data_IF_530263139397
#
_entry.id   IF_530263139397
#
_cell.length_a   1.000
_cell.length_b   1.000
_cell.length_c   1.000
_cell.angle_alpha   90.00
_cell.angle_beta   90.00
_cell.angle_gamma   90.00
#
_symmetry.space_group_name_H-M   'P 1'
#
loop_
_entity.id
_entity.type
_entity.pdbx_description
1 polymer ?
#
# COMPACT_ATOMS: atom_id res chain seq x y z
N UNK A 1 -22.05 32.86 -17.53
CA UNK A 1 -22.01 32.01 -16.42
C UNK A 1 -20.90 31.77 -16.07
N UNK A 2 -20.23 32.04 -15.05
CA UNK A 2 -18.73 32.25 -14.52
C UNK A 2 -18.55 31.01 -14.21
N UNK A 3 -17.20 30.22 -14.79
CA UNK A 3 -17.48 28.81 -13.94
C UNK A 3 -16.82 29.33 -12.83
N UNK A 4 -17.55 28.59 -11.50
CA UNK A 4 -16.65 28.76 -9.87
C UNK A 4 -15.95 27.97 -10.10
N UNK A 5 -14.35 28.46 -10.14
CA UNK A 5 -12.92 27.85 -10.18
C UNK A 5 -13.51 26.80 -8.86
N UNK A 6 -13.14 25.69 -8.60
CA UNK A 6 -12.87 24.89 -7.46
C UNK A 6 -12.12 25.35 -7.03
N UNK A 7 -12.61 25.50 -5.62
CA UNK A 7 -11.73 26.53 -4.04
C UNK A 7 -10.86 25.90 -3.86
N UNK A 8 -9.45 26.13 -3.92
CA UNK A 8 -8.10 25.60 -3.88
C UNK A 8 -8.55 25.52 -2.22
N UNK A 9 -7.95 24.05 -2.02
CA UNK A 9 -7.71 24.08 -0.37
C UNK A 9 -6.17 23.01 -0.01
N UNK A 10 -6.25 23.96 1.58
CA UNK A 10 -4.47 24.06 1.58
C UNK A 10 -4.42 23.07 3.03
N UNK A 11 -4.13 22.40 3.19
CA UNK A 11 -3.26 21.47 4.33
C UNK A 11 -2.53 22.52 5.69
N UNK A 12 -2.34 23.30 5.32
CA UNK A 12 -1.00 24.37 6.38
C UNK A 12 -1.03 25.48 5.46
N UNK A 13 -1.41 26.38 6.54
CA UNK A 13 -0.87 27.95 6.33
C UNK A 13 0.06 28.21 7.08
N UNK A 14 0.65 28.95 6.61
CA UNK A 14 2.60 29.31 7.32
C UNK A 14 3.11 30.62 6.89
N UNK A 15 2.60 31.16 8.66
CA UNK A 15 2.87 32.35 9.19
C UNK A 15 4.21 32.51 9.78
N UNK A 16 5.13 33.69 9.53
CA UNK A 16 6.44 34.02 9.86
C UNK A 16 6.64 35.15 9.60
N UNK A 17 8.00 35.59 10.21
CA UNK A 17 8.14 36.89 10.06
C UNK A 17 9.27 36.84 8.56
N UNK A 18 9.49 38.37 7.88
CA UNK A 18 10.23 37.83 6.51
C UNK A 18 11.61 38.11 7.02
N UNK A 19 12.15 38.03 8.74
CA UNK A 19 13.24 37.83 8.85
C UNK A 19 13.88 36.44 9.54
N UNK A 20 12.60 35.64 8.61
CA UNK A 20 12.74 34.14 8.99
C UNK A 20 12.63 33.73 7.95
N UNK A 21 12.50 33.96 6.71
CA UNK A 21 12.42 33.17 5.39
C UNK A 21 13.62 32.16 5.21
N UNK A 22 14.69 32.44 5.45
CA UNK A 22 15.45 31.25 4.48
C UNK A 22 15.13 30.40 5.61
N UNK A 23 15.03 30.16 6.93
CA UNK A 23 14.66 29.39 7.61
C UNK A 23 13.05 28.45 7.11
N UNK A 24 11.99 29.40 6.93
CA UNK A 24 10.60 28.47 6.49
C UNK A 24 10.76 28.27 5.27
N UNK A 25 11.41 28.95 4.24
CA UNK A 25 11.54 27.93 2.85
C UNK A 25 11.90 26.78 2.95
N UNK A 26 12.90 26.35 3.86
CA UNK A 26 13.54 25.30 3.74
C UNK A 26 12.93 24.15 4.43
N UNK A 27 12.03 24.55 5.44
CA UNK A 27 11.06 23.97 6.00
C UNK A 27 9.68 23.48 4.98
N UNK A 28 9.22 24.18 3.91
CA UNK A 28 8.80 24.24 3.10
C UNK A 28 8.80 23.66 2.54
N UNK A 29 9.47 23.66 1.32
CA UNK A 29 9.96 22.53 0.80
C UNK A 29 10.01 21.30 1.17
N UNK A 30 10.15 21.05 2.44
CA UNK A 30 10.80 19.83 3.22
C UNK A 30 9.14 19.23 3.33
N UNK A 31 8.34 19.80 3.62
CA UNK A 31 6.69 19.86 3.94
C UNK A 31 6.39 19.38 2.47
N UNK A 32 6.60 20.30 1.69
CA UNK A 32 6.03 19.76 0.05
C UNK A 32 6.61 18.43 -0.79
N UNK A 33 7.92 18.70 -0.41
CA UNK A 33 8.39 17.09 -0.81
C UNK A 33 7.49 16.03 0.22
N UNK A 34 7.37 15.86 0.85
CA UNK A 34 6.14 14.93 1.10
C UNK A 34 4.68 14.97 1.01
N UNK A 35 4.42 15.72 0.26
CA UNK A 35 3.00 16.24 -0.40
C UNK A 35 1.91 16.80 0.69
N UNK A 36 3.04 17.93 1.40
CA UNK A 36 1.54 18.66 2.11
C UNK A 36 1.35 19.78 1.17
N UNK A 37 -0.34 20.29 1.08
CA UNK A 37 -0.54 21.64 -0.01
C UNK A 37 -0.21 22.64 0.86
N UNK A 38 0.71 23.38 0.98
CA UNK A 38 0.89 24.86 1.43
C UNK A 38 0.07 25.73 0.86
N UNK A 39 -0.07 26.90 1.99
CA UNK A 39 -0.11 27.92 1.42
C UNK A 39 0.97 28.97 1.82
N UNK A 40 1.94 29.13 1.08
CA UNK A 40 3.27 30.02 1.44
C UNK A 40 3.35 31.07 0.63
N UNK A 41 3.37 32.51 1.14
CA UNK A 41 3.19 33.32 0.33
C UNK A 41 3.91 33.53 -0.95
N UNK A 42 5.03 32.99 -0.97
CA UNK A 42 6.15 33.17 -2.09
C UNK A 42 5.60 32.20 -3.19
N UNK A 43 4.63 31.27 -3.03
CA UNK A 43 4.31 30.23 -3.71
C UNK A 43 2.57 31.17 -4.47
N UNK A 44 1.90 31.69 -3.60
CA UNK A 44 0.51 32.32 -3.65
C UNK A 44 0.73 33.26 -3.68
N UNK A 45 1.09 34.45 -3.59
CA UNK A 45 1.11 35.89 -3.90
C UNK A 45 1.93 36.35 -4.77
N UNK A 46 0.72 36.88 -5.78
CA UNK A 46 1.25 37.68 -7.25
C UNK A 46 1.63 39.43 -7.17
N UNK A 47 2.16 39.75 -7.91
CA UNK A 47 2.29 41.52 -8.15
C UNK A 47 0.36 41.76 -8.38
N UNK A 48 0.07 42.55 -7.60
CA UNK A 48 -0.93 43.33 -7.90
C UNK A 48 -2.10 43.09 -6.77
N UNK A 49 -1.44 41.84 -6.28
CA UNK A 49 -2.66 41.23 -4.91
C UNK A 49 -2.67 41.83 -3.72
N UNK A 50 -3.64 42.14 -3.54
CA UNK A 50 -3.94 42.58 -2.04
C UNK A 50 -3.78 41.95 -1.08
N UNK A 51 -2.30 41.88 -0.06
CA UNK A 51 -2.06 41.49 1.03
C UNK A 51 -2.77 40.84 1.84
N UNK A 52 -4.15 41.38 2.50
CA UNK A 52 -4.85 41.33 3.70
C UNK A 52 -6.00 39.97 2.87
N UNK A 53 -6.38 40.74 2.14
CA UNK A 53 -7.09 39.25 1.35
C UNK A 53 -6.79 38.05 1.44
N UNK A 54 -5.70 38.25 0.24
CA UNK A 54 -4.87 36.86 0.03
C UNK A 54 -4.74 35.82 1.32
N UNK A 55 -3.75 36.64 2.38
CA UNK A 55 -4.02 35.91 3.56
C UNK A 55 -5.02 35.49 4.47
N UNK A 56 -6.31 36.13 4.13
CA UNK A 56 -7.25 35.76 4.75
C UNK A 56 -8.41 34.72 4.46
N UNK A 57 -8.05 34.91 2.50
CA UNK A 57 -8.39 33.53 2.19
C UNK A 57 -7.37 32.36 2.16
N UNK A 58 -6.60 32.46 2.03
CA UNK A 58 -5.26 31.71 2.70
C UNK A 58 -5.86 30.57 3.95
N UNK A 59 -5.74 31.72 5.09
CA UNK A 59 -6.40 30.86 6.25
C UNK A 59 -7.59 30.52 6.26
N UNK A 60 -8.38 30.90 5.42
CA UNK A 60 -10.16 30.28 4.97
C UNK A 60 -10.21 28.85 4.39
N UNK A 61 -8.64 28.47 3.34
CA UNK A 61 -9.15 27.73 3.40
C UNK A 61 -7.82 26.43 3.21
N UNK A 62 -7.17 26.57 4.76
CA UNK A 62 -6.43 25.98 5.14
C UNK A 62 -7.26 24.67 6.37
N UNK A 63 -6.61 23.94 6.54
CA UNK A 63 -6.88 23.51 7.91
C UNK A 63 -6.30 23.63 8.91
N UNK A 64 -4.44 23.73 8.75
CA UNK A 64 -4.04 23.93 10.13
C UNK A 64 -3.03 24.98 9.16
N UNK A 65 -3.43 25.80 10.91
CA UNK A 65 -2.46 27.30 10.70
C UNK A 65 -1.30 27.23 11.64
N UNK A 66 -0.09 27.11 10.98
CA UNK A 66 1.14 27.04 11.61
C UNK A 66 1.96 28.40 11.54
N UNK A 67 2.32 29.47 12.89
CA UNK A 67 3.04 29.84 12.97
C UNK A 67 4.66 29.45 13.71
N UNK A 68 5.51 30.21 13.08
CA UNK A 68 7.16 30.01 13.56
C UNK A 68 7.42 31.12 14.69
N UNK A 69 7.48 30.67 15.80
CA UNK A 69 8.00 31.66 16.87
C UNK A 69 9.30 31.23 17.00
N UNK A 70 9.52 32.98 16.52
CA UNK A 70 10.97 33.57 16.57
C UNK A 70 11.00 34.93 17.53
N UNK A 71 11.70 35.48 17.99
CA UNK A 71 12.26 37.12 18.53
C UNK A 71 11.30 37.63 16.79
N UNK A 72 11.62 37.98 16.03
CA UNK A 72 11.67 38.64 14.94
C UNK A 72 9.57 38.06 14.63
N UNK A 73 9.35 37.15 14.97
CA UNK A 73 7.88 36.44 14.68
C UNK A 73 6.58 37.43 15.80
N UNK A 74 7.81 37.55 17.02
CA UNK A 74 7.12 38.16 17.95
C UNK A 74 6.79 39.73 17.76
N UNK A 75 7.71 40.09 17.56
CA UNK A 75 7.59 41.72 17.53
C UNK A 75 6.99 41.88 16.25
N UNK A 76 6.12 41.37 15.47
CA UNK A 76 5.98 41.61 14.29
C UNK A 76 4.43 41.56 14.51
N UNK A 77 3.78 43.32 14.19
CA UNK A 77 2.49 43.35 14.27
C UNK A 77 1.80 42.86 13.33
N UNK A 78 1.87 42.22 12.04
CA UNK A 78 1.27 41.69 11.40
C UNK A 78 1.21 39.78 11.39
N UNK A 79 2.38 39.46 12.14
CA UNK A 79 2.30 37.77 12.29
C UNK A 79 1.35 37.93 13.74
N UNK A 80 1.09 38.83 14.75
CA UNK A 80 0.28 38.53 15.80
C UNK A 80 -1.28 39.68 15.22
N UNK A 81 -1.22 39.89 14.41
CA UNK A 81 -2.68 39.94 13.30
C UNK A 81 -3.08 38.80 12.68
N UNK A 82 -1.97 37.72 12.29
CA UNK A 82 -2.49 36.86 11.80
C UNK A 82 -2.98 36.17 12.60
N UNK A 83 -2.21 35.47 13.87
CA UNK A 83 -2.60 34.55 14.71
C UNK A 83 -3.56 35.01 15.69
N UNK A 84 -4.25 36.31 15.85
CA UNK A 84 -5.35 36.55 16.40
C UNK A 84 -6.52 35.52 15.32
N UNK A 85 -6.53 36.28 13.85
CA UNK A 85 -7.40 35.75 12.94
C UNK A 85 -7.51 34.11 12.91
N UNK A 86 -5.90 33.79 13.02
CA UNK A 86 -6.11 32.19 13.10
C UNK A 86 -6.80 31.49 14.40
N UNK A 87 -6.20 31.83 15.70
CA UNK A 87 -6.50 31.70 16.93
C UNK A 87 -8.53 32.30 17.17
N UNK A 88 -9.07 32.82 16.79
CA UNK A 88 -10.48 33.53 16.64
C UNK A 88 -11.22 32.61 15.52
N UNK A 89 -10.47 32.11 14.63
CA UNK A 89 -11.48 31.26 13.34
C UNK A 89 -11.51 29.82 14.32
N UNK A 90 -9.92 28.92 15.10
CA UNK A 90 -10.22 28.21 15.75
C UNK A 90 -11.04 28.29 16.99
N UNK A 91 -11.45 28.90 17.58
CA UNK A 91 -11.88 28.91 18.61
C UNK A 91 -13.65 29.10 18.18
N UNK A 92 -13.89 29.77 17.35
CA UNK A 92 -15.36 30.38 16.36
C UNK A 92 -15.95 28.75 15.98
N UNK A 93 -14.96 27.01 16.42
CA UNK A 93 -15.12 25.87 15.68
C UNK A 93 -15.16 25.96 14.49
N UNK A 94 -14.55 26.43 13.50
CA UNK A 94 -13.69 26.28 12.12
C UNK A 94 -12.93 25.03 12.32
N UNK A 95 -12.79 24.26 11.16
CA UNK A 95 -11.81 23.57 11.12
C UNK A 95 -10.42 23.75 10.98
N UNK A 96 -9.77 24.56 11.70
CA UNK A 96 -8.54 25.01 11.46
C UNK A 96 -7.97 25.03 12.90
N UNK A 97 -6.31 24.06 12.82
CA UNK A 97 -5.84 24.31 14.28
C UNK A 97 -4.59 24.97 14.26
N UNK A 98 -4.48 25.76 15.40
CA UNK A 98 -3.39 26.28 15.33
C UNK A 98 -2.17 25.37 15.81
N UNK A 99 -1.18 25.59 15.26
CA UNK A 99 0.13 24.57 15.27
C UNK A 99 1.35 25.94 15.95
N UNK A 100 1.98 25.74 16.90
CA UNK A 100 2.90 26.92 17.35
C UNK A 100 4.28 25.75 16.85
N UNK A 101 5.38 26.59 16.33
CA UNK A 101 6.52 25.81 16.20
C UNK A 101 7.52 27.11 16.52
N UNK A 102 8.47 26.50 17.40
CA UNK A 102 9.46 27.37 17.93
C UNK A 102 11.43 27.17 17.30
N UNK A 103 11.59 28.01 16.65
CA UNK A 103 12.67 27.90 16.13
C UNK A 103 14.08 28.34 17.16
N UNK A 104 13.65 28.34 18.54
CA UNK A 104 14.82 29.06 19.20
C UNK A 104 14.64 30.35 19.47
N UNK A 105 15.45 30.61 20.65
CA UNK A 105 15.86 32.45 21.15
C UNK A 105 14.28 33.23 21.71
N UNK A 106 13.48 32.04 22.04
CA UNK A 106 12.43 32.86 22.48
C UNK A 106 11.88 32.46 23.85
N UNK A 107 12.17 33.17 24.82
CA UNK A 107 11.58 32.49 26.09
C UNK A 107 9.83 32.44 26.24
N UNK A 108 9.72 31.25 26.81
CA UNK A 108 8.36 30.93 27.35
C UNK A 108 7.30 32.73 27.31
N UNK A 109 7.84 33.04 28.36
CA UNK A 109 7.24 34.23 28.69
C UNK A 109 7.14 35.30 27.91
N UNK A 110 7.55 35.18 26.67
CA UNK A 110 7.62 36.15 25.47
C UNK A 110 5.97 35.68 24.81
N UNK A 111 5.74 34.06 24.55
CA UNK A 111 4.93 33.52 23.79
C UNK A 111 3.14 34.07 24.29
N UNK A 112 2.79 34.23 23.26
CA UNK A 112 1.57 34.70 23.95
C UNK A 112 0.49 33.53 24.42
N UNK A 113 -0.32 34.11 25.38
CA UNK A 113 -0.59 33.06 26.62
C UNK A 113 -1.76 31.78 25.90
N UNK A 114 -2.78 32.40 24.94
CA UNK A 114 -3.44 31.40 24.37
C UNK A 114 -2.45 30.74 23.37
N UNK A 115 -1.15 30.73 23.10
CA UNK A 115 -0.28 30.07 22.52
C UNK A 115 0.65 29.05 23.64
N UNK A 116 1.23 29.55 24.54
CA UNK A 116 1.72 28.51 25.97
C UNK A 116 0.80 27.21 26.06
N UNK A 117 -0.47 27.43 25.94
CA UNK A 117 -1.59 25.99 26.38
C UNK A 117 -1.39 25.06 25.51
N UNK A 118 -1.04 25.38 24.06
CA UNK A 118 -1.19 24.49 23.05
C UNK A 118 0.60 23.44 23.04
N UNK A 119 0.55 22.67 22.34
CA UNK A 119 1.76 21.61 22.32
C UNK A 119 2.69 22.59 21.12
N UNK A 120 3.89 22.75 21.19
CA UNK A 120 4.62 23.67 20.38
C UNK A 120 5.70 22.42 19.92
N UNK A 121 5.74 22.38 18.55
CA UNK A 121 6.88 22.04 17.58
C UNK A 121 7.97 23.00 18.03
N UNK A 122 9.03 21.86 18.09
CA UNK A 122 10.72 22.67 17.98
C UNK A 122 11.75 22.40 17.53
N UNK A 123 11.76 23.34 16.30
CA UNK A 123 12.88 22.96 15.38
C UNK A 123 14.39 23.77 15.63
N UNK A 124 15.00 24.15 16.49
CA UNK A 124 16.03 24.93 16.91
C UNK A 124 17.01 23.67 17.22
N UNK A 125 17.16 22.67 16.88
CA UNK A 125 18.10 21.63 16.93
C UNK A 125 17.44 20.88 15.97
N UNK A 126 18.79 19.56 15.15
CA UNK A 126 18.92 18.92 13.94
C UNK A 126 17.49 17.91 13.85
N UNK A 127 17.87 17.32 15.71
CA UNK A 127 16.79 16.46 15.69
C UNK A 127 15.30 16.66 15.80
N UNK A 128 15.45 18.08 16.63
CA UNK A 128 14.10 18.56 16.73
C UNK A 128 13.23 18.68 15.49
N UNK A 129 14.00 19.58 14.61
CA UNK A 129 13.64 19.86 13.07
C UNK A 129 12.99 18.70 12.40
N UNK A 130 13.75 17.67 12.53
CA UNK A 130 13.21 16.20 11.80
C UNK A 130 11.86 15.95 12.40
N UNK A 131 11.96 15.83 13.85
CA UNK A 131 10.76 14.95 14.35
C UNK A 131 9.85 16.18 14.35
N UNK A 132 9.90 17.29 14.40
CA UNK A 132 8.43 18.25 13.90
C UNK A 132 8.16 18.34 13.09
N UNK A 133 8.86 17.75 11.85
CA UNK A 133 8.20 17.86 10.77
C UNK A 133 7.54 16.58 9.92
N UNK A 134 8.18 14.83 10.95
CA UNK A 134 7.13 14.04 10.88
C UNK A 134 5.84 14.09 11.95
N UNK A 135 6.50 15.23 12.42
CA UNK A 135 4.94 14.96 13.63
C UNK A 135 3.87 16.30 12.84
N UNK A 136 4.08 17.04 12.28
CA UNK A 136 3.38 18.12 11.49
C UNK A 136 3.04 17.24 10.45
N UNK A 137 3.25 16.35 9.27
CA UNK A 137 2.99 15.59 8.27
C UNK A 137 1.66 14.72 9.08
N UNK A 138 2.27 13.84 10.49
CA UNK A 138 1.11 12.57 10.95
C UNK A 138 -0.14 13.83 11.23
N UNK A 139 0.00 15.02 11.66
CA UNK A 139 -1.03 15.98 11.63
C UNK A 139 -1.92 15.96 10.93
N UNK A 140 -1.33 16.23 9.88
CA UNK A 140 -1.89 16.99 8.46
C UNK A 140 -2.64 15.53 7.83
N UNK A 141 -1.88 14.61 7.86
CA UNK A 141 -2.40 13.09 7.01
C UNK A 141 -2.02 12.32 8.26
N UNK A 142 -2.99 12.07 9.31
CA UNK A 142 -2.96 10.78 10.03
C UNK A 142 -3.16 9.94 9.03
N UNK A 143 -3.70 9.21 7.79
CA UNK A 143 -3.87 8.81 7.46
C UNK A 143 -2.54 7.44 7.04
N UNK A 144 -1.83 8.41 6.95
CA UNK A 144 -0.19 8.00 6.59
C UNK A 144 0.00 7.22 7.51
N UNK A 145 0.15 7.81 9.06
CA UNK A 145 0.73 6.42 10.36
C UNK A 145 -0.46 5.66 10.31
N UNK A 146 -1.33 5.75 10.23
CA UNK A 146 -2.50 4.67 9.94
C UNK A 146 -2.18 3.50 9.01
N UNK A 147 -2.14 4.27 7.87
CA UNK A 147 -1.32 3.29 6.93
C UNK A 147 0.04 2.60 7.20
N UNK A 148 0.99 3.68 7.94
CA UNK A 148 2.31 2.56 8.71
C UNK A 148 2.13 1.45 8.92
N UNK A 149 1.06 2.15 10.69
CA UNK A 149 0.92 1.00 11.47
C UNK A 149 0.33 -0.05 11.14
N UNK A 150 -0.63 -0.20 9.93
CA UNK A 150 -1.58 -1.18 9.42
C UNK A 150 -0.59 -2.07 8.54
N UNK A 151 0.68 -1.15 7.50
CA UNK A 151 1.29 -2.50 6.71
C UNK A 151 2.88 -2.85 8.02
N UNK A 152 3.28 -2.06 9.55
CA UNK A 152 4.13 -3.17 10.09
C UNK A 152 3.38 -3.97 10.35
N UNK A 153 1.94 -4.09 10.97
CA UNK A 153 0.98 -4.51 11.59
C UNK A 153 0.97 -5.85 10.96
N UNK A 154 0.61 -5.74 9.45
CA UNK A 154 0.46 -7.05 8.39
C UNK A 154 1.52 -7.89 8.42
N UNK A 155 3.13 -7.21 8.38
CA UNK A 155 4.08 -7.95 7.90
C UNK A 155 4.78 -8.44 9.04
N UNK A 156 4.22 -8.07 10.48
CA UNK A 156 4.63 -8.78 11.55
C UNK A 156 3.31 -10.09 11.73
N UNK A 157 2.50 -9.73 11.83
CA UNK A 157 1.10 -11.11 11.35
C UNK A 157 1.05 -11.16 12.63
N UNK A 158 0.97 -10.22 13.75
CA UNK A 158 0.81 -10.32 14.75
C UNK A 158 -0.43 -9.57 15.04
N UNK A 159 -0.76 -9.31 16.46
CA UNK A 159 -2.63 -9.18 16.55
C UNK A 159 -3.51 -9.76 15.92
N UNK A 160 -4.54 -9.15 15.71
CA UNK A 160 -5.58 -9.57 14.86
C UNK A 160 -5.22 -9.82 13.34
N UNK A 161 -3.45 -9.96 12.75
CA UNK A 161 -2.70 -10.53 11.73
C UNK A 161 -2.36 -11.53 12.12
N UNK A 162 -2.26 -12.30 13.02
CA UNK A 162 -2.20 -13.88 13.40
C UNK A 162 -3.47 -14.68 13.08
N UNK A 163 -4.41 -14.48 12.23
CA UNK A 163 -5.43 -15.18 11.79
C UNK A 163 -4.81 -15.18 10.13
N UNK A 164 -5.32 -16.49 9.41
CA UNK A 164 -4.52 -16.56 8.38
C UNK A 164 -5.95 -15.59 7.20
N UNK A 165 -6.97 -16.00 7.66
CA UNK A 165 -8.38 -15.23 7.36
C UNK A 165 -8.37 -13.98 7.19
N UNK A 166 -7.75 -13.16 7.99
CA UNK A 166 -7.25 -11.84 7.82
C UNK A 166 -6.23 -11.54 6.98
N UNK A 167 -5.06 -11.86 6.81
CA UNK A 167 -4.16 -11.52 6.71
C UNK A 167 -4.47 -12.14 4.90
N UNK A 168 -5.14 -13.08 4.32
CA UNK A 168 -5.57 -13.61 2.92
C UNK A 168 -6.80 -12.60 2.37
N UNK A 169 -7.22 -12.19 3.13
CA UNK A 169 -8.48 -10.95 3.33
C UNK A 169 -7.48 -9.48 2.39
N UNK A 170 -6.72 -9.64 3.65
CA UNK A 170 -5.83 -8.12 2.59
C UNK A 170 -4.97 -8.37 1.59
N UNK A 171 -4.51 -9.85 1.33
CA UNK A 171 -3.33 -10.37 0.54
C UNK A 171 -4.40 -10.37 -1.39
N UNK A 172 -5.70 -10.62 -0.90
CA UNK A 172 -6.59 -11.06 -2.09
C UNK A 172 -7.63 -9.86 -2.17
N UNK A 173 -7.79 -8.82 -1.55
CA UNK A 173 -8.68 -7.33 -1.84
C UNK A 173 -7.91 -6.59 -1.83
N UNK A 174 -8.52 -5.41 -2.80
CA UNK A 174 -8.21 -4.14 -3.49
C UNK A 174 -6.70 -3.84 -4.01
N UNK A 175 -6.53 -2.79 -4.57
CA UNK A 175 -5.58 -2.43 -5.34
C UNK A 175 -4.18 -1.64 -5.16
N UNK A 176 -3.97 -1.79 -3.40
CA UNK A 176 -2.44 -1.46 -3.22
C UNK A 176 -1.93 -2.50 -3.14
N UNK A 177 -0.84 -2.65 -3.87
CA UNK A 177 0.27 -3.91 -3.80
C UNK A 177 0.86 -3.90 -2.89
N UNK A 178 1.32 -2.32 -1.93
CA UNK A 178 2.18 -2.57 -1.07
C UNK A 178 1.63 -3.25 0.07
N UNK A 179 -0.13 -3.13 0.22
CA UNK A 179 -0.58 -3.79 1.51
C UNK A 179 -0.77 -5.33 1.06
N UNK A 180 -0.98 -5.94 -0.16
CA UNK A 180 -0.95 -7.02 -0.77
C UNK A 180 -0.04 -7.84 0.01
N UNK A 181 1.52 -7.18 -0.58
CA UNK A 181 2.71 -7.44 -0.20
C UNK A 181 3.11 -7.66 1.16
N UNK A 182 2.39 -6.77 1.68
CA UNK A 182 2.40 -6.87 3.71
C UNK A 182 1.84 -7.87 4.28
N UNK A 183 0.68 -8.06 3.61
CA UNK A 183 0.27 -9.27 4.14
C UNK A 183 0.62 -10.36 3.19
N UNK A 184 1.12 -10.68 2.50
CA UNK A 184 2.01 -11.74 1.68
C UNK A 184 2.99 -12.12 2.89
N UNK A 185 3.53 -11.13 3.26
CA UNK A 185 4.90 -11.49 3.95
C UNK A 185 4.18 -11.62 5.38
N UNK A 186 3.56 -11.26 5.75
CA UNK A 186 2.21 -11.81 7.25
C UNK A 186 1.84 -13.55 7.19
N UNK A 187 1.53 -13.83 5.87
CA UNK A 187 1.36 -15.27 5.80
C UNK A 187 2.64 -15.85 5.20
N UNK A 188 3.65 -15.29 4.84
CA UNK A 188 5.26 -16.19 4.62
C UNK A 188 5.39 -16.46 6.04
N UNK A 189 5.07 -16.20 7.17
CA UNK A 189 5.24 -16.00 8.70
C UNK A 189 4.55 -17.36 9.05
N UNK A 190 3.90 -17.76 8.47
CA UNK A 190 2.99 -18.96 9.19
C UNK A 190 3.03 -20.42 8.48
N UNK A 191 2.89 -21.45 8.84
CA UNK A 191 2.45 -22.47 8.44
C UNK A 191 1.20 -23.03 8.18
N UNK A 192 0.85 -24.09 7.36
CA UNK A 192 -0.24 -24.43 7.29
C UNK A 192 -0.80 -24.59 5.89
N UNK A 193 -1.73 -25.72 5.20
CA UNK A 193 -1.48 -25.90 3.93
C UNK A 193 -2.96 -24.57 3.41
N UNK A 194 -3.71 -24.23 4.84
CA UNK A 194 -4.36 -22.81 4.80
C UNK A 194 -3.26 -21.44 3.99
N UNK A 195 -2.02 -21.50 4.54
CA UNK A 195 -1.43 -20.57 4.16
C UNK A 195 -1.16 -20.80 2.83
N UNK A 196 -0.06 -21.73 2.17
CA UNK A 196 0.15 -22.04 1.06
C UNK A 196 -1.69 -21.22 -0.17
N UNK A 197 -2.52 -22.35 0.07
CA UNK A 197 -3.47 -21.82 -0.68
C UNK A 197 -3.79 -20.16 -0.86
N UNK A 198 -3.98 -19.42 0.35
CA UNK A 198 -4.21 -18.62 0.57
C UNK A 198 -2.96 -17.61 -0.91
N UNK A 199 -1.65 -18.19 -0.74
CA UNK A 199 -0.94 -17.16 -1.35
C UNK A 199 -0.75 -18.14 -2.97
N UNK A 200 -1.90 -19.16 -3.56
CA UNK A 200 -1.77 -19.97 -4.40
C UNK A 200 -3.11 -19.07 -4.76
N UNK A 201 -4.43 -18.27 -4.46
CA UNK A 201 -5.34 -17.88 -4.53
C UNK A 201 -4.76 -16.24 -5.41
N UNK A 202 -3.78 -15.85 -4.83
CA UNK A 202 -2.99 -14.69 -4.89
C UNK A 202 -2.52 -14.54 -6.13
N UNK A 203 -1.89 -15.81 -6.70
CA UNK A 203 -1.68 -15.83 -8.19
C UNK A 203 -2.48 -15.96 -8.66
N UNK A 204 -3.51 -16.83 -8.59
CA UNK A 204 -4.41 -16.60 -9.72
C UNK A 204 -5.35 -14.93 -9.98
N UNK A 205 -5.07 -14.18 -9.23
CA UNK A 205 -5.62 -12.78 -9.70
C UNK A 205 -4.81 -12.16 -10.27
N UNK A 206 -5.85 -11.18 -11.51
CA UNK A 206 -4.95 -10.73 -12.83
C UNK A 206 -3.89 -9.55 -11.82
N UNK A 207 -4.43 -8.92 -11.42
CA UNK A 207 -3.43 -7.28 -10.67
C UNK A 207 -2.13 -7.30 -9.94
N UNK A 208 -1.51 -6.74 -10.11
CA UNK A 208 -0.29 -6.23 -8.97
C UNK A 208 0.96 -6.98 -9.46
N UNK A 209 1.43 -6.79 -10.34
CA UNK A 209 2.82 -7.65 -10.41
C UNK A 209 3.63 -7.63 -9.61
N UNK A 210 3.98 -6.48 -8.45
CA UNK A 210 4.93 -6.37 -7.71
C UNK A 210 4.50 -7.87 -6.51
N UNK A 211 3.43 -7.74 -6.51
CA UNK A 211 2.50 -8.64 -5.17
C UNK A 211 2.43 -10.35 -5.81
N UNK A 212 2.37 -10.20 -6.82
CA UNK A 212 2.45 -11.53 -7.58
C UNK A 212 3.68 -11.68 -7.43
N UNK A 213 4.74 -11.34 -7.84
CA UNK A 213 6.05 -11.62 -7.67
C UNK A 213 6.63 -11.97 -6.31
N UNK A 214 6.28 -11.39 -5.49
CA UNK A 214 6.11 -12.10 -4.14
C UNK A 214 5.65 -13.19 -3.78
N UNK A 215 4.37 -13.26 -4.08
CA UNK A 215 3.08 -15.09 -3.75
C UNK A 215 4.50 -15.94 -4.49
N UNK A 216 5.11 -15.59 -5.53
CA UNK A 216 5.64 -16.73 -6.56
C UNK A 216 6.93 -16.94 -6.02
N UNK A 217 7.42 -16.24 -5.37
CA UNK A 217 8.29 -16.00 -4.14
C UNK A 217 8.22 -16.86 -2.76
N UNK A 218 7.55 -16.49 -2.38
CA UNK A 218 6.62 -17.15 -0.92
C UNK A 218 6.47 -18.59 -1.06
N UNK A 219 5.73 -19.23 -2.46
CA UNK A 219 5.08 -20.10 -3.18
C UNK A 219 6.47 -21.16 -3.14
N UNK A 220 7.79 -20.54 -3.92
CA UNK A 220 9.33 -20.85 -3.94
C UNK A 220 9.85 -21.46 -2.63
N UNK A 221 9.64 -20.78 -1.90
CA UNK A 221 10.49 -21.02 -0.91
C UNK A 221 10.06 -22.05 0.27
N UNK A 222 8.78 -22.40 0.15
CA UNK A 222 7.24 -23.29 0.79
C UNK A 222 8.24 -24.63 -0.07
N UNK A 223 9.06 -24.95 -0.56
CA UNK A 223 9.29 -26.42 -1.37
C UNK A 223 8.43 -26.71 -1.61
N UNK A 224 8.49 -28.57 -1.72
CA UNK A 224 7.39 -29.18 -2.15
C UNK A 224 5.74 -28.72 -2.12
N UNK A 225 5.49 -28.26 -1.22
CA UNK A 225 3.79 -27.67 -0.75
C UNK A 225 3.40 -26.82 -1.75
N UNK A 226 4.77 -25.24 -2.13
CA UNK A 226 4.18 -24.06 -2.66
C UNK A 226 4.73 -25.05 -3.89
N UNK A 227 5.43 -25.79 -4.68
CA UNK A 227 5.63 -25.97 -5.90
C UNK A 227 4.57 -26.79 -6.33
N UNK A 228 4.27 -27.66 -5.81
CA UNK A 228 2.74 -28.24 -6.10
C UNK A 228 1.45 -27.40 -5.96
N UNK A 229 1.79 -25.85 -5.16
CA UNK A 229 0.41 -24.94 -5.80
C UNK A 229 0.76 -24.22 -7.03
N UNK A 230 1.99 -23.94 -7.30
CA UNK A 230 2.46 -23.20 -8.28
C UNK A 230 2.08 -24.19 -9.91
N UNK A 231 1.86 -25.51 -9.94
CA UNK A 231 1.60 -26.58 -10.57
C UNK A 231 -0.02 -26.28 -10.65
N UNK A 232 -1.04 -25.96 -9.72
CA UNK A 232 -2.27 -26.11 -9.97
C UNK A 232 -2.05 -24.68 -10.28
N UNK A 233 -1.84 -23.50 -10.69
CA UNK A 233 -2.34 -22.27 -11.31
C UNK A 233 -1.42 -22.29 -12.86
N UNK A 234 -0.96 -23.69 -12.88
CA UNK A 234 -0.51 -23.65 -14.37
C UNK A 234 -0.87 -23.10 -15.86
N UNK A 235 -2.37 -23.64 -15.84
CA UNK A 235 -3.09 -23.63 -17.02
C UNK A 235 -4.04 -22.36 -16.60
N UNK A 236 -4.07 -21.69 -15.70
CA UNK A 236 -5.01 -20.45 -15.42
C UNK A 236 -4.10 -19.03 -15.32
N UNK A 237 -2.68 -19.63 -14.94
CA UNK A 237 -1.75 -18.55 -15.01
C UNK A 237 -0.66 -18.58 -15.78
N UNK A 238 -0.38 -18.17 -16.53
CA UNK A 238 0.74 -18.52 -18.23
C UNK A 238 2.36 -17.20 -17.26
N UNK A 239 1.92 -16.67 -16.24
CA UNK A 239 3.07 -15.86 -16.04
C UNK A 239 3.76 -17.09 -15.07
N UNK A 240 5.43 -16.74 -15.09
CA UNK A 240 6.14 -17.47 -14.56
C UNK A 240 6.08 -19.06 -15.45
N UNK A 241 5.86 -19.54 -16.84
CA UNK A 241 5.84 -20.55 -17.39
C UNK A 241 6.15 -21.34 -16.96
N UNK A 242 7.65 -20.79 -17.97
CA UNK A 242 8.76 -21.55 -18.12
C UNK A 242 9.77 -21.88 -16.65
N UNK A 243 9.93 -20.93 -15.34
CA UNK A 243 9.90 -21.41 -13.96
C UNK A 243 9.03 -21.85 -13.51
N UNK A 244 7.77 -21.99 -13.50
CA UNK A 244 6.98 -22.98 -12.97
C UNK A 244 7.48 -24.74 -13.03
N UNK A 245 8.01 -24.44 -14.76
CA UNK A 245 7.92 -26.23 -15.38
C UNK A 245 9.48 -26.33 -14.65
N UNK A 246 10.36 -25.37 -14.89
CA UNK A 246 11.62 -26.16 -14.11
C UNK A 246 11.44 -26.46 -12.68
N UNK A 247 10.91 -25.60 -12.27
CA UNK A 247 10.57 -25.89 -10.22
C UNK A 247 10.06 -27.61 -10.76
N UNK A 248 9.15 -27.83 -11.64
CA UNK A 248 7.79 -29.08 -11.75
C UNK A 248 9.01 -30.16 -11.63
N UNK A 249 9.79 -30.18 -13.00
CA UNK A 249 10.89 -30.72 -13.17
C UNK A 249 12.01 -31.43 -12.52
N UNK A 250 12.56 -30.30 -11.21
CA UNK A 250 13.07 -30.80 -10.38
C UNK A 250 12.92 -31.21 -9.17
N UNK A 251 11.41 -30.95 -8.61
CA UNK A 251 11.09 -31.55 -7.62
C UNK A 251 10.39 -33.11 -8.29
N UNK A 252 10.19 -33.11 -9.82
CA UNK A 252 9.62 -34.54 -10.17
C UNK A 252 10.55 -35.01 -11.57
N UNK A 253 11.75 -35.53 -11.35
CA UNK A 253 13.03 -35.89 -12.64
C UNK A 253 11.95 -36.68 -12.94
N UNK A 254 10.71 -37.14 -13.10
CA UNK A 254 9.86 -37.98 -14.38
C UNK A 254 9.38 -36.85 -15.72
N UNK A 255 8.93 -35.47 -15.26
CA UNK A 255 8.87 -34.42 -16.03
C UNK A 255 10.01 -33.77 -16.58
N UNK A 256 11.24 -34.12 -16.46
CA UNK A 256 12.77 -33.62 -17.17
C UNK A 256 12.60 -33.74 -18.77
N UNK A 257 11.67 -35.34 -19.31
CA UNK A 257 11.75 -35.12 -20.65
C UNK A 257 11.05 -34.40 -20.79
N UNK A 258 9.64 -33.74 -20.51
CA UNK A 258 8.41 -33.22 -20.90
C UNK A 258 9.06 -31.60 -21.13
N UNK A 259 9.70 -31.76 -19.54
CA UNK A 259 10.56 -30.19 -19.98
C UNK A 259 11.21 -29.74 -21.12
N UNK A 260 11.95 -30.57 -21.15
CA UNK A 260 13.08 -30.43 -22.43
C UNK A 260 12.39 -30.89 -23.85
N UNK A 261 10.98 -31.41 -24.06
CA UNK A 261 10.62 -31.30 -25.03
C UNK A 261 9.79 -29.82 -25.50
N UNK A 262 9.59 -29.18 -24.47
CA UNK A 262 8.44 -27.97 -24.24
C UNK A 262 9.96 -27.30 -24.34
N UNK A 263 11.03 -27.30 -23.94
CA UNK A 263 12.09 -26.28 -24.27
C UNK A 263 12.40 -26.33 -25.98
N UNK A 264 12.29 -27.56 -26.26
CA UNK A 264 12.69 -28.10 -27.50
C UNK A 264 11.75 -27.41 -28.75
N UNK A 265 10.04 -27.19 -28.37
CA UNK A 265 9.28 -27.00 -29.30
C UNK A 265 8.42 -25.45 -28.94
N UNK A 266 8.41 -24.51 -29.79
CA UNK A 266 8.18 -22.85 -29.29
C UNK A 266 6.47 -22.98 -29.97
N UNK A 267 5.64 -23.49 -29.03
CA UNK A 267 4.20 -23.31 -28.89
C UNK A 267 3.49 -24.83 -28.50
N UNK A 268 2.40 -24.17 -27.59
CA UNK A 268 1.08 -24.68 -26.92
C UNK A 268 1.19 -26.21 -27.19
N UNK A 269 1.37 -26.99 -27.97
CA UNK A 269 0.74 -28.61 -28.09
C UNK A 269 1.18 -29.53 -26.99
N UNK A 270 2.09 -29.24 -26.11
CA UNK A 270 2.59 -29.96 -24.90
C UNK A 270 1.53 -29.85 -23.41
N UNK A 271 1.06 -28.66 -23.65
CA UNK A 271 -0.05 -28.45 -22.34
C UNK A 271 -0.99 -29.50 -22.10
N UNK A 272 -1.78 -30.60 -22.72
CA UNK A 272 -2.15 -31.77 -22.26
C UNK A 272 -1.30 -32.55 -21.62
N UNK A 273 0.11 -33.21 -21.97
CA UNK A 273 0.87 -33.92 -21.80
C UNK A 273 1.79 -33.65 -20.40
N UNK A 274 2.19 -32.27 -20.17
CA UNK A 274 2.69 -31.63 -19.06
C UNK A 274 1.58 -31.97 -18.01
N UNK A 275 0.17 -31.90 -18.17
CA UNK A 275 -0.84 -32.57 -17.50
C UNK A 275 -0.97 -33.52 -17.43
N UNK A 276 -1.06 -34.60 -17.80
CA UNK A 276 -0.46 -35.93 -17.94
C UNK A 276 0.35 -36.51 -16.96
N UNK A 277 1.29 -36.05 -17.44
CA UNK A 277 2.34 -36.08 -16.42
C UNK A 277 2.21 -35.40 -15.21
N UNK A 278 1.94 -34.20 -14.62
CA UNK A 278 1.40 -33.87 -13.70
C UNK A 278 0.71 -34.88 -12.94
N UNK A 279 -0.54 -35.29 -13.76
CA UNK A 279 -1.62 -36.86 -13.02
C UNK A 279 -0.76 -37.79 -12.76
N UNK A 280 -0.03 -38.20 -13.74
CA UNK A 280 0.96 -39.86 -13.06
C UNK A 280 1.84 -39.40 -12.41
N UNK A 281 2.58 -38.24 -11.99
CA UNK A 281 3.49 -37.71 -11.35
C UNK A 281 3.21 -37.85 -9.61
N UNK A 282 1.78 -37.14 -9.80
CA UNK A 282 0.93 -37.16 -8.73
C UNK A 282 0.08 -38.57 -8.34
N UNK A 283 1.35 -39.83 -7.64
CA UNK A 283 0.81 -40.06 -6.64
C UNK A 283 -0.66 -40.69 -6.35
N UNK A 284 -1.30 -42.32 -6.71
CA UNK A 284 -2.41 -42.41 -7.13
C UNK A 284 -3.73 -41.61 -6.24
N UNK A 285 -3.31 -41.13 -5.17
CA UNK A 285 -4.61 -40.56 -4.42
C UNK A 285 -4.03 -38.69 -4.40
N UNK A 286 -3.55 -38.41 -5.47
CA UNK A 286 -3.60 -36.73 -5.78
C UNK A 286 -4.03 -36.88 -7.01
N UNK A 287 -5.35 -36.68 -6.98
CA UNK A 287 -6.26 -36.60 -8.60
C UNK A 287 -6.39 -34.96 -8.41
N UNK A 288 -5.37 -34.45 -9.12
CA UNK A 288 -4.66 -33.03 -9.89
C UNK A 288 -5.94 -33.27 -10.91
N UNK A 289 -6.42 -34.56 -10.89
CA UNK A 289 -7.69 -34.68 -12.06
C UNK A 289 -9.08 -33.65 -11.80
N UNK A 290 -9.43 -33.48 -10.18
CA UNK A 290 -10.62 -33.03 -9.91
C UNK A 290 -10.09 -31.44 -10.12
N UNK A 291 -8.73 -30.50 -10.02
CA UNK A 291 -8.79 -29.13 -10.66
C UNK A 291 -8.68 -29.65 -12.52
N UNK A 292 -7.72 -30.52 -12.80
CA UNK A 292 -7.84 -30.43 -14.55
C UNK A 292 -9.67 -30.51 -15.11
N UNK A 293 -9.97 -31.28 -14.67
CA UNK A 293 -11.17 -32.20 -15.26
C UNK A 293 -12.30 -30.46 -15.59
N UNK A 294 -12.26 -29.91 -14.33
CA UNK A 294 -13.33 -28.80 -15.00
C UNK A 294 -12.62 -27.90 -15.72
N UNK A 295 -11.02 -27.60 -16.29
CA UNK A 295 -11.02 -26.51 -17.32
C UNK A 295 -11.64 -27.53 -18.94
N UNK A 296 -11.32 -28.72 -19.32
CA UNK A 296 -11.81 -29.29 -20.22
C UNK A 296 -12.81 -28.81 -20.75
N UNK A 297 -13.82 -29.36 -19.80
CA UNK A 297 -15.46 -28.94 -19.57
C UNK A 297 -15.41 -27.74 -20.20
N UNK A 298 -14.86 -26.70 -20.00
CA UNK A 298 -15.33 -25.30 -19.92
C UNK A 298 -14.69 -24.83 -21.42
N UNK A 299 -13.30 -25.28 -22.13
CA UNK A 299 -12.59 -25.04 -22.65
C UNK A 299 -12.81 -25.59 -24.46
N UNK A 300 -13.16 -26.78 -24.24
CA UNK A 300 -13.93 -27.23 -25.87
C UNK A 300 -15.35 -27.12 -26.64
N UNK A 301 -16.19 -25.97 -25.86
CA UNK A 301 -17.19 -25.61 -26.36
C UNK A 301 -16.91 -24.80 -27.14
N UNK A 302 -16.04 -23.33 -27.16
CA UNK A 302 -16.13 -22.10 -27.85
C UNK A 302 -14.69 -21.31 -28.29
N UNK A 303 -14.40 -21.48 -29.36
CA UNK A 303 -13.28 -21.61 -30.34
C UNK A 303 -13.36 -19.78 -30.45
N UNK A 304 -13.79 -19.08 -29.33
CA UNK A 304 -13.76 -17.58 -29.11
C UNK A 304 -13.61 -16.64 -28.16
N UNK A 305 -13.08 -15.81 -28.23
CA UNK A 305 -11.95 -15.34 -26.96
C UNK A 305 -13.11 -14.64 -25.94
N UNK A 306 -13.39 -14.81 -24.92
CA UNK A 306 -14.30 -15.16 -23.66
C UNK A 306 -14.50 -13.45 -23.44
N UNK A 307 -15.44 -12.68 -23.35
CA UNK A 307 -15.65 -11.42 -22.93
C UNK A 307 -15.05 -11.40 -21.19
N UNK A 308 -14.15 -10.49 -20.12
CA UNK A 308 -13.85 -10.39 -19.08
C UNK A 308 -14.78 -10.38 -17.68
N UNK A 309 -16.21 -10.08 -18.62
CA UNK A 309 -16.83 -10.53 -17.57
C UNK A 309 -17.96 -11.90 -16.78
N UNK A 310 -17.40 -13.01 -18.24
CA UNK A 310 -17.87 -14.14 -18.39
C UNK A 310 -16.58 -15.12 -17.22
N UNK A 311 -15.41 -13.96 -17.26
CA UNK A 311 -13.88 -14.82 -16.38
C UNK A 311 -14.54 -14.55 -14.80
N UNK A 312 -15.24 -13.45 -14.50
CA UNK A 312 -16.02 -13.18 -12.87
C UNK A 312 -16.60 -14.46 -12.58
N UNK A 313 -18.02 -14.68 -13.34
CA UNK A 313 -18.62 -15.94 -12.83
C UNK A 313 -17.93 -17.34 -12.93
N UNK A 314 -16.59 -17.46 -14.32
CA UNK A 314 -15.87 -18.68 -13.76
C UNK A 314 -15.53 -18.41 -12.41
N UNK A 315 -14.49 -17.42 -12.05
CA UNK A 315 -14.00 -17.62 -10.63
C UNK A 315 -14.43 -18.00 -9.37
N UNK A 316 -15.91 -17.56 -8.94
CA UNK A 316 -16.92 -18.12 -8.14
C UNK A 316 -16.61 -19.65 -8.81
N UNK A 317 -17.00 -20.06 -9.48
CA UNK A 317 -17.54 -21.67 -9.74
C UNK A 317 -16.09 -22.68 -9.45
N UNK A 318 -15.21 -21.82 -9.78
CA UNK A 318 -13.60 -22.27 -9.43
C UNK A 318 -13.03 -22.47 -8.13
N UNK A 319 -13.49 -21.51 -6.80
CA UNK A 319 -13.38 -21.59 -6.02
C UNK A 319 -14.37 -22.42 -5.02
N UNK A 320 -15.45 -22.70 -5.52
CA UNK A 320 -16.34 -23.90 -5.01
C UNK A 320 -15.67 -25.49 -4.71
N UNK A 321 -15.17 -25.41 -6.41
CA UNK A 321 -15.06 -26.85 -6.58
C UNK A 321 -13.53 -27.17 -5.92
N UNK A 322 -12.64 -26.39 -6.79
CA UNK A 322 -11.18 -26.90 -6.44
C UNK A 322 -10.24 -26.54 -5.46
N UNK A 323 -10.68 -25.53 -4.36
CA UNK A 323 -9.94 -25.15 -3.44
C UNK A 323 -10.18 -25.91 -2.27
N UNK A 324 -11.24 -27.04 -2.29
CA UNK A 324 -11.13 -28.24 -1.63
C UNK A 324 -10.06 -29.27 -1.41
N UNK A 325 -10.08 -29.36 -3.11
CA UNK A 325 -9.40 -30.76 -3.64
C UNK A 325 -8.05 -29.96 -3.51
N UNK A 326 -7.63 -29.04 -3.65
CA UNK A 326 -6.24 -28.47 -3.91
C UNK A 326 -5.89 -28.70 -2.03
N UNK A 327 -6.49 -28.09 -1.06
CA UNK A 327 -6.28 -28.16 0.36
C UNK A 327 -6.12 -29.45 0.65
N UNK A 328 -6.93 -30.38 0.18
CA UNK A 328 -6.70 -31.70 0.73
C UNK A 328 -5.15 -32.05 0.03
N UNK A 329 -5.07 -31.79 -0.97
CA UNK A 329 -3.82 -32.48 -1.45
C UNK A 329 -2.56 -31.93 -0.45
N UNK A 330 -2.73 -30.36 -0.23
CA UNK A 330 -1.41 -29.64 0.38
C UNK A 330 -1.32 -30.55 2.23
N UNK A 331 -2.18 -30.23 2.57
CA UNK A 331 -2.75 -30.76 3.81
C UNK A 331 -1.46 -32.73 3.80
N UNK A 332 -2.46 -33.03 2.73
CA UNK A 332 -1.74 -34.58 2.82
C UNK A 332 -0.06 -34.54 2.09
N UNK A 333 0.37 -33.49 1.24
CA UNK A 333 1.83 -33.56 1.07
C UNK A 333 2.57 -32.61 2.16
N UNK A 334 2.01 -32.19 3.47
CA UNK A 334 2.62 -31.34 4.23
C UNK A 334 3.20 -32.28 5.40
N UNK A 335 1.97 -33.71 5.60
CA UNK A 335 2.23 -34.83 6.29
C UNK A 335 3.32 -35.63 5.86
N UNK A 336 3.49 -35.52 4.79
CA UNK A 336 5.08 -36.48 4.22
C UNK A 336 6.31 -36.02 4.71
N UNK A 337 6.30 -34.63 4.71
CA UNK A 337 8.00 -33.90 4.50
C UNK A 337 8.13 -33.56 6.44
N UNK A 338 7.55 -34.43 7.26
CA UNK A 338 7.83 -34.29 8.14
C UNK A 338 8.52 -35.39 8.77
#
# INVERSE_FOLDING_TARGET
MSAASAKKTYDLFVSYSQSDRPLVSKFAEDLRARKVSLWYDRWEMRPGDTLRERISDGIAQARTFMVLLTPASLASDWVNYELNVGMLREIEGAKLRVVPVLAGGVDVKEIPVDLRTKYCLDISSRDGYAAALEQLVDLIHPERRERQELLRALRAGEGQFRYVPVLREYALTGHDQTIQIAALRGLAKKDGADVTLAVIERMLNQWGVQALDAAYKILVRRGREGILGLAATYFDDSRYYHQKLDLFAEMEPALAGVRDEYWAAPFNWHLPKVAEALFDASDADIRMGSLISAHHHFGEGLGIPMPTQARLGLAESYAEVRIPGLLAVLERSARRSR
#
